data_IF_757115154342
#
_entry.id   IF_757115154342
#
_cell.length_a   1.000
_cell.length_b   1.000
_cell.length_c   1.000
_cell.angle_alpha   90.00
_cell.angle_beta   90.00
_cell.angle_gamma   90.00
#
_symmetry.space_group_name_H-M   'P 1'
#
loop_
_entity.id
_entity.type
_entity.pdbx_description
1 polymer ?
#
# COMPACT_ATOMS: atom_id res chain seq x y z
N UNK A 1 0.56 25.66 2.60
CA UNK A 1 0.01 27.37 2.09
C UNK A 1 -0.43 27.03 0.41
N UNK A 2 -1.29 27.37 0.48
CA UNK A 2 -2.90 27.32 -0.84
C UNK A 2 -1.89 28.55 -1.40
N UNK A 3 -1.35 28.70 -2.61
CA UNK A 3 -1.07 30.18 -3.44
C UNK A 3 -2.15 30.33 -3.80
N UNK A 4 -2.85 31.75 -3.74
CA UNK A 4 -3.41 32.22 -3.93
C UNK A 4 -3.32 32.48 -5.62
N UNK A 5 -3.82 32.24 -6.32
CA UNK A 5 -4.08 32.30 -8.32
C UNK A 5 -5.01 33.00 -7.82
N UNK A 6 -4.69 34.65 -8.16
CA UNK A 6 -5.47 35.87 -9.10
C UNK A 6 -6.91 35.31 -9.84
N UNK A 7 -7.57 35.61 -10.15
CA UNK A 7 -8.71 35.87 -11.17
C UNK A 7 -9.19 34.42 -11.68
N UNK A 8 -8.98 33.53 -10.72
CA UNK A 8 -9.50 31.92 -11.39
C UNK A 8 -10.29 31.80 -9.96
N UNK A 9 -11.75 31.74 -10.25
CA UNK A 9 -12.72 31.21 -9.10
C UNK A 9 -12.46 29.75 -9.25
N UNK A 10 -11.43 29.68 -8.52
CA UNK A 10 -11.10 27.74 -8.17
C UNK A 10 -12.20 27.09 -7.76
N UNK A 11 -12.45 26.47 -8.67
CA UNK A 11 -13.62 25.59 -8.12
C UNK A 11 -12.57 24.23 -7.10
N UNK A 12 -13.81 24.08 -5.63
CA UNK A 12 -12.84 23.53 -4.89
C UNK A 12 -11.70 23.16 -4.91
N UNK A 13 -10.90 22.34 -4.85
CA UNK A 13 -10.18 21.92 -4.57
C UNK A 13 -10.18 20.86 -4.03
N UNK A 14 -9.91 19.15 -4.73
CA UNK A 14 -9.69 17.97 -3.47
C UNK A 14 -9.26 18.10 -2.58
N UNK A 15 -10.30 17.74 -1.59
CA UNK A 15 -9.25 16.79 -0.81
C UNK A 15 -9.05 16.13 -0.43
N UNK A 16 -7.57 15.79 -0.60
CA UNK A 16 -6.91 14.12 -0.92
C UNK A 16 -6.72 14.11 0.31
N UNK A 17 -6.73 12.41 0.55
CA UNK A 17 -6.77 11.77 2.31
C UNK A 17 -6.15 10.59 1.06
N UNK A 18 -4.57 10.13 1.98
CA UNK A 18 -4.24 9.28 1.66
C UNK A 18 -4.10 8.17 2.80
N UNK A 19 -4.74 6.92 2.56
CA UNK A 19 -5.23 5.94 3.51
C UNK A 19 -4.04 5.38 3.99
N UNK A 20 -3.24 4.97 3.35
CA UNK A 20 -1.93 3.79 3.81
C UNK A 20 -1.25 4.67 4.34
N UNK A 21 -0.14 4.45 5.23
CA UNK A 21 0.57 5.64 6.09
C UNK A 21 1.96 5.88 5.08
N UNK A 22 1.87 5.04 3.93
CA UNK A 22 3.39 5.47 3.22
C UNK A 22 4.89 4.93 3.96
N UNK A 23 5.99 5.79 3.89
CA UNK A 23 6.87 5.84 4.88
C UNK A 23 7.04 6.72 6.11
N UNK A 24 6.07 6.82 6.25
CA UNK A 24 5.62 7.39 7.83
C UNK A 24 5.36 6.26 9.23
N UNK A 25 5.45 6.73 10.15
CA UNK A 25 5.44 6.05 10.99
C UNK A 25 3.59 6.22 11.69
N UNK A 26 2.27 7.15 11.59
CA UNK A 26 1.65 7.12 11.70
C UNK A 26 0.68 6.00 11.30
N UNK A 27 -0.56 5.99 12.40
CA UNK A 27 -1.60 5.20 11.73
C UNK A 27 -1.63 5.41 10.56
N UNK A 28 -2.38 3.96 9.79
CA UNK A 28 -3.51 3.82 8.80
C UNK A 28 -4.74 4.06 9.05
N UNK A 29 -5.30 4.61 8.22
CA UNK A 29 -6.61 5.10 8.30
C UNK A 29 -7.41 4.08 8.30
N UNK A 30 -8.34 3.78 9.20
CA UNK A 30 -9.74 2.95 9.13
C UNK A 30 -10.74 3.82 8.42
N UNK A 31 -12.15 2.95 8.08
CA UNK A 31 -12.79 3.68 7.78
C UNK A 31 -13.49 4.59 8.57
N UNK A 32 -13.50 4.23 9.70
CA UNK A 32 -13.96 4.80 11.61
C UNK A 32 -13.72 6.57 10.99
N UNK A 33 -12.13 6.40 10.60
CA UNK A 33 -11.51 7.63 10.53
C UNK A 33 -11.91 8.62 9.49
N UNK A 34 -11.74 7.72 8.70
CA UNK A 34 -12.22 8.12 6.92
C UNK A 34 -13.47 8.70 7.46
N UNK A 35 -14.47 7.84 7.25
CA UNK A 35 -15.99 8.70 7.84
C UNK A 35 -15.46 10.24 8.81
N UNK A 36 -15.19 9.99 9.85
CA UNK A 36 -14.96 11.40 10.28
C UNK A 36 -13.91 12.52 9.74
N UNK A 37 -12.92 12.02 8.97
CA UNK A 37 -12.50 13.51 8.08
C UNK A 37 -13.39 14.03 6.61
N UNK A 38 -14.56 13.09 6.35
CA UNK A 38 -15.28 13.39 5.60
C UNK A 38 -16.37 14.02 6.04
N UNK A 39 -17.05 13.49 7.49
CA UNK A 39 -17.71 14.68 7.92
C UNK A 39 -17.58 16.04 8.44
N UNK A 40 -16.06 15.97 8.84
CA UNK A 40 -15.22 17.49 9.62
C UNK A 40 -15.20 18.02 7.88
N UNK A 41 -14.71 17.23 6.70
CA UNK A 41 -14.45 18.04 5.69
C UNK A 41 -15.40 18.67 5.26
N UNK A 42 -17.08 18.08 5.04
CA UNK A 42 -18.04 18.39 4.58
C UNK A 42 -18.61 19.75 5.15
N UNK A 43 -18.70 19.62 6.78
CA UNK A 43 -19.13 20.55 7.37
C UNK A 43 -18.88 21.83 7.47
N UNK A 44 -17.07 22.19 6.99
CA UNK A 44 -16.46 22.55 7.05
C UNK A 44 -16.47 23.75 5.38
N UNK A 45 -16.28 22.83 4.21
CA UNK A 45 -16.59 22.74 2.80
C UNK A 45 -17.77 22.30 2.14
N UNK A 46 -18.78 21.99 2.15
CA UNK A 46 -19.89 20.99 1.76
C UNK A 46 -19.67 20.59 0.13
N UNK A 47 -18.67 21.37 -0.48
CA UNK A 47 -18.71 21.44 -2.22
C UNK A 47 -17.42 21.08 -2.10
N UNK A 48 -16.74 20.80 -1.24
CA UNK A 48 -15.23 20.02 -1.21
C UNK A 48 -15.53 18.74 -1.99
N UNK A 49 -14.69 18.07 -3.13
CA UNK A 49 -14.37 16.91 -3.47
C UNK A 49 -14.09 16.33 -2.60
N UNK A 50 -13.96 14.93 -1.64
CA UNK A 50 -12.88 13.97 -1.37
C UNK A 50 -12.58 13.12 -1.98
N UNK A 51 -11.57 12.93 -2.07
CA UNK A 51 -10.63 12.04 -3.25
C UNK A 51 -9.95 10.87 -2.04
N UNK A 52 -9.76 9.87 -2.20
CA UNK A 52 -8.88 8.92 -1.38
C UNK A 52 -8.30 8.13 -2.23
N UNK A 53 -6.74 8.19 -1.82
CA UNK A 53 -5.82 6.96 -2.58
C UNK A 53 -6.53 5.41 -1.36
N UNK A 54 -6.63 4.95 -2.13
CA UNK A 54 -7.01 3.20 -1.32
C UNK A 54 -6.47 1.86 -1.34
N UNK A 55 -5.10 2.34 -1.70
CA UNK A 55 -3.81 1.59 -1.98
C UNK A 55 -4.01 1.06 -0.45
N UNK A 56 -3.35 -0.57 -0.96
CA UNK A 56 -3.48 -1.07 0.16
C UNK A 56 -4.72 -1.78 1.09
N UNK A 57 -5.78 -0.72 1.37
CA UNK A 57 -7.01 -0.72 2.11
C UNK A 57 -7.92 -1.67 1.38
N UNK A 58 -7.99 -2.00 0.42
CA UNK A 58 -9.34 -2.75 -0.19
C UNK A 58 -9.25 -4.34 0.36
N UNK A 59 -10.61 -4.66 0.67
CA UNK A 59 -10.46 -5.93 1.19
C UNK A 59 -10.16 -5.69 2.51
N UNK A 60 -9.82 -5.17 3.22
CA UNK A 60 -9.49 -5.22 4.74
C UNK A 60 -11.16 -5.26 5.85
N UNK A 61 -11.83 -4.48 5.02
CA UNK A 61 -12.90 -4.60 6.32
C UNK A 61 -14.14 -4.63 5.43
N UNK A 62 -15.67 -4.99 5.61
CA UNK A 62 -16.30 -5.10 4.86
C UNK A 62 -17.07 -3.68 4.60
N UNK A 63 -16.40 -2.57 4.78
CA UNK A 63 -16.68 -1.14 4.87
C UNK A 63 -16.07 -0.27 4.11
N UNK A 64 -16.51 -0.37 2.75
CA UNK A 64 -15.54 0.72 1.70
C UNK A 64 -15.63 2.33 1.78
N UNK A 65 -14.30 2.52 1.03
CA UNK A 65 -14.48 4.24 1.52
C UNK A 65 -15.53 5.32 1.12
N UNK A 66 -16.02 4.51 -0.35
CA UNK A 66 -17.23 5.35 -0.41
C UNK A 66 -18.98 5.41 -0.09
N UNK A 67 -18.42 4.30 0.88
CA UNK A 67 -20.14 3.98 1.49
C UNK A 67 -19.93 5.52 2.93
N UNK A 68 -18.68 5.63 3.09
CA UNK A 68 -18.63 6.76 4.27
C UNK A 68 -18.50 7.89 3.91
N UNK A 69 -18.63 8.26 2.85
CA UNK A 69 -18.49 9.94 2.50
C UNK A 69 -17.54 10.38 1.80
N UNK A 70 -16.26 9.37 0.88
CA UNK A 70 -15.72 9.65 -0.32
C UNK A 70 -16.43 9.85 -1.35
N UNK A 71 -15.91 10.71 -2.18
CA UNK A 71 -16.83 11.43 -3.25
C UNK A 71 -15.97 10.69 -4.51
N UNK A 72 -14.78 10.30 -4.37
CA UNK A 72 -13.89 9.27 -5.52
C UNK A 72 -12.85 8.91 -4.65
N UNK A 73 -12.49 7.31 -5.32
CA UNK A 73 -11.36 6.92 -4.37
C UNK A 73 -10.50 6.40 -5.84
N UNK A 74 -9.02 6.37 -5.92
CA UNK A 74 -8.42 5.23 -6.70
C UNK A 74 -7.91 4.53 -6.17
N UNK A 75 -7.08 3.41 -6.70
CA UNK A 75 -6.16 2.57 -6.19
C UNK A 75 -5.26 1.69 -7.41
N UNK A 76 -4.27 0.66 -7.20
CA UNK A 76 -3.48 0.15 -8.25
C UNK A 76 -4.15 -1.39 -7.86
N UNK A 77 -4.32 -1.97 -8.96
CA UNK A 77 -4.04 -3.16 -9.76
C UNK A 77 -3.50 -3.69 -9.25
N UNK A 78 -1.99 -3.92 -9.27
CA UNK A 78 -1.44 -4.56 -9.05
C UNK A 78 -0.80 -4.67 -7.41
N UNK A 79 -1.69 -4.17 -6.65
CA UNK A 79 -2.14 -4.48 -5.34
C UNK A 79 -3.29 -5.49 -4.95
N UNK A 80 -3.84 -4.94 -4.02
CA UNK A 80 -4.89 -6.25 -2.97
C UNK A 80 -6.18 -6.16 -4.24
N UNK A 81 -6.41 -5.12 -5.00
CA UNK A 81 -7.79 -5.82 -5.85
C UNK A 81 -7.33 -6.21 -7.35
N UNK A 82 -5.94 -6.42 -7.62
CA UNK A 82 -5.29 -7.64 -8.45
C UNK A 82 -4.90 -8.99 -8.13
N UNK A 83 -5.27 -9.38 -6.77
CA UNK A 83 -5.00 -10.62 -5.93
C UNK A 83 -3.87 -11.16 -7.15
N UNK A 84 -2.81 -10.59 -6.93
CA UNK A 84 -1.60 -10.94 -7.89
C UNK A 84 -1.22 -11.30 -8.90
N UNK A 85 -2.42 -11.39 -9.74
CA UNK A 85 -2.48 -11.91 -11.23
C UNK A 85 -2.61 -11.22 -11.83
N UNK A 86 -2.96 -9.81 -11.84
CA UNK A 86 -3.20 -8.69 -12.64
C UNK A 86 -1.63 -8.41 -12.77
N UNK A 87 -1.09 -7.62 -13.84
CA UNK A 87 0.12 -7.73 -14.47
C UNK A 87 0.32 -6.00 -14.05
N UNK A 88 -0.86 -5.05 -14.27
CA UNK A 88 -0.69 -3.89 -14.36
C UNK A 88 -2.08 -3.24 -14.72
N UNK A 89 -2.22 -2.01 -14.46
CA UNK A 89 -3.42 -0.83 -13.94
C UNK A 89 -3.80 -0.59 -12.70
N UNK A 90 -4.88 0.30 -12.84
CA UNK A 90 -4.75 0.93 -11.48
C UNK A 90 -7.19 1.24 -11.63
N UNK A 91 -7.36 1.66 -10.71
CA UNK A 91 -9.05 1.67 -10.69
C UNK A 91 -9.15 3.25 -10.27
N UNK A 92 -10.38 3.49 -10.97
CA UNK A 92 -10.65 4.96 -10.19
C UNK A 92 -12.39 4.40 -10.10
N UNK A 93 -12.84 5.00 -8.63
CA UNK A 93 -14.11 4.35 -8.49
C UNK A 93 -15.32 5.93 -7.93
N UNK A 94 -16.23 6.13 -7.94
CA UNK A 94 -16.52 7.08 -7.41
C UNK A 94 -18.05 7.69 -8.30
N UNK A 95 -17.91 8.64 -7.27
CA UNK A 95 -19.58 9.73 -8.52
C UNK A 95 -18.77 9.79 -9.91
N UNK A 96 -20.46 9.20 -10.69
CA UNK A 96 -20.80 8.93 -11.83
C UNK A 96 -19.64 9.94 -12.68
N UNK A 97 -19.99 11.55 -12.52
CA UNK A 97 -19.42 12.94 -13.29
C UNK A 97 -18.07 12.39 -12.70
N UNK A 98 -17.60 12.17 -12.11
CA UNK A 98 -15.93 12.77 -11.36
C UNK A 98 -14.88 11.56 -12.65
N UNK A 99 -15.67 10.30 -12.09
CA UNK A 99 -15.33 8.89 -12.71
C UNK A 99 -15.19 9.09 -14.58
N UNK A 100 -16.32 10.20 -15.10
CA UNK A 100 -16.39 10.59 -16.24
C UNK A 100 -15.51 11.37 -16.66
N UNK A 101 -15.05 12.33 -15.65
CA UNK A 101 -14.05 13.54 -16.00
C UNK A 101 -12.79 13.02 -16.07
N UNK A 102 -12.14 11.67 -15.02
CA UNK A 102 -11.19 11.28 -14.98
C UNK A 102 -10.76 10.27 -16.14
N UNK A 103 -12.13 10.21 -17.03
CA UNK A 103 -11.86 8.75 -18.10
C UNK A 103 -11.60 10.07 -19.65
N UNK A 104 -12.17 11.14 -19.61
CA UNK A 104 -11.78 11.69 -20.75
C UNK A 104 -10.48 12.85 -20.00
N UNK A 105 -9.66 12.52 -19.27
CA UNK A 105 -8.40 12.52 -18.96
C UNK A 105 -7.10 11.68 -19.31
N UNK A 106 -7.19 10.54 -19.02
CA UNK A 106 -6.61 9.25 -18.78
C UNK A 106 -6.32 8.64 -20.34
N UNK A 107 -6.96 9.06 -21.31
CA UNK A 107 -7.65 8.55 -22.14
C UNK A 107 -6.88 9.45 -23.57
N UNK A 108 -7.47 9.36 -25.30
CA UNK A 108 -7.51 10.14 -26.22
C UNK A 108 -8.46 11.43 -25.31
N UNK A 109 -8.04 12.67 -25.78
CA UNK A 109 -8.72 13.72 -25.28
C UNK A 109 -10.06 13.91 -26.26
N UNK A 110 -11.26 13.75 -25.52
CA UNK A 110 -12.30 13.57 -25.91
C UNK A 110 -13.24 12.66 -26.28
N UNK A 111 -12.62 11.36 -25.82
CA UNK A 111 -12.91 9.96 -26.16
C UNK A 111 -13.08 9.41 -25.26
N UNK A 112 -12.69 9.74 -23.83
CA UNK A 112 -13.31 9.27 -22.32
C UNK A 112 -12.89 7.65 -22.64
N UNK A 113 -14.15 6.50 -22.25
CA UNK A 113 -13.94 5.63 -21.76
C UNK A 113 -14.57 4.10 -22.62
N UNK A 114 -14.99 4.89 -24.09
CA UNK A 114 -15.36 4.40 -25.46
C UNK A 114 -13.99 4.07 -26.04
N UNK A 115 -12.77 4.78 -25.90
CA UNK A 115 -11.52 3.97 -26.08
C UNK A 115 -10.49 3.53 -25.43
N UNK A 116 -9.67 3.04 -25.41
CA UNK A 116 -8.78 2.34 -24.45
C UNK A 116 -8.28 1.24 -24.79
N UNK A 117 -6.99 0.83 -24.70
CA UNK A 117 -6.41 -0.92 -25.08
C UNK A 117 -6.05 -1.16 -23.48
N UNK A 118 -6.76 -2.23 -23.26
CA UNK A 118 -6.55 -3.63 -22.25
C UNK A 118 -5.21 -4.22 -22.51
N UNK A 119 -4.82 -4.04 -23.38
CA UNK A 119 -3.14 -4.70 -23.17
C UNK A 119 -3.60 -6.22 -23.40
N UNK A 120 -4.97 -6.87 -23.82
CA UNK A 120 -5.29 -8.50 -23.56
C UNK A 120 -5.08 -8.70 -21.57
N UNK A 121 -5.63 -7.98 -21.65
CA UNK A 121 -4.79 -8.05 -19.82
C UNK A 121 -6.39 -8.23 -19.24
N UNK A 122 -7.71 -8.13 -19.34
CA UNK A 122 -8.86 -8.20 -19.37
C UNK A 122 -9.04 -9.67 -18.08
N UNK A 123 -8.23 -10.78 -18.82
CA UNK A 123 -8.80 -12.02 -18.50
C UNK A 123 -8.17 -12.20 -16.93
N UNK A 124 -6.48 -11.45 -16.95
CA UNK A 124 -5.71 -11.53 -15.78
C UNK A 124 -6.56 -10.72 -14.70
N UNK A 125 -7.06 -9.60 -15.01
CA UNK A 125 -7.45 -8.27 -14.36
C UNK A 125 -8.97 -8.96 -13.32
N UNK A 126 -9.73 -9.55 -13.96
CA UNK A 126 -11.25 -10.40 -13.98
C UNK A 126 -10.96 -11.41 -12.82
N UNK A 127 -9.89 -12.28 -13.27
CA UNK A 127 -9.22 -13.37 -12.18
C UNK A 127 -8.45 -13.21 -11.22
N UNK A 128 -8.26 -11.87 -11.27
CA UNK A 128 -7.11 -10.88 -10.02
C UNK A 128 -8.30 -10.59 -9.11
N UNK A 129 -8.90 -10.17 -9.59
CA UNK A 129 -10.60 -9.32 -8.70
C UNK A 129 -10.86 -9.99 -8.52
N UNK A 130 -11.85 -11.45 -8.84
CA UNK A 130 -11.67 -12.67 -8.29
C UNK A 130 -11.02 -13.29 -6.82
N UNK A 131 -9.71 -13.52 -7.42
CA UNK A 131 -9.28 -13.96 -5.73
C UNK A 131 -8.57 -12.80 -4.77
N UNK A 132 -8.62 -11.19 -5.14
CA UNK A 132 -8.31 -10.52 -4.35
C UNK A 132 -8.07 -10.63 -2.91
N UNK A 133 -9.79 -11.08 -2.84
CA UNK A 133 -10.10 -10.89 -1.24
C UNK A 133 -9.53 -12.35 -0.45
N UNK A 134 -9.25 -13.33 -0.69
CA UNK A 134 -8.57 -14.35 -0.20
C UNK A 134 -7.09 -13.81 -0.07
N UNK A 135 -6.69 -13.65 -1.43
CA UNK A 135 -5.18 -12.92 -1.53
C UNK A 135 -5.01 -12.06 -0.38
N UNK A 136 -5.62 -10.87 -0.51
CA UNK A 136 -5.20 -10.26 0.90
C UNK A 136 -5.91 -10.35 2.38
N UNK A 137 -6.61 -11.27 2.56
CA UNK A 137 -6.67 -12.43 3.58
C UNK A 137 -5.22 -13.12 3.98
N UNK A 138 -5.00 -13.34 3.30
CA UNK A 138 -3.37 -13.94 3.31
C UNK A 138 -2.48 -13.27 3.54
N UNK A 139 -2.04 -11.72 3.04
CA UNK A 139 -1.61 -10.67 3.49
C UNK A 139 -1.26 -10.47 4.44
N UNK A 140 -3.21 -10.02 5.07
CA UNK A 140 -3.05 -9.62 6.49
C UNK A 140 -2.60 -10.99 7.70
N UNK A 141 -2.67 -12.08 7.56
CA UNK A 141 -1.90 -13.37 8.40
C UNK A 141 -1.05 -13.31 8.29
N UNK A 142 -0.16 -12.44 7.27
CA UNK A 142 1.53 -12.61 7.17
C UNK A 142 1.68 -11.13 8.42
N UNK A 143 0.97 -10.48 7.63
CA UNK A 143 1.39 -8.79 8.78
C UNK A 143 0.98 -9.34 10.49
N UNK A 144 -0.67 -9.69 10.89
CA UNK A 144 -0.18 -10.11 11.58
C UNK A 144 0.48 -10.99 12.67
N UNK A 145 1.34 -12.59 11.58
CA UNK A 145 2.20 -12.80 12.42
C UNK A 145 3.61 -12.43 12.21
N UNK A 146 3.92 -11.51 11.28
CA UNK A 146 5.23 -10.53 11.52
C UNK A 146 5.08 -9.86 12.76
N UNK A 147 3.42 -8.92 12.91
CA UNK A 147 3.81 -8.21 14.67
C UNK A 147 4.09 -9.07 15.42
N UNK A 148 3.28 -10.15 16.04
CA UNK A 148 3.73 -11.30 17.14
C UNK A 148 4.81 -11.76 17.48
N UNK A 149 5.03 -12.05 15.95
CA UNK A 149 6.81 -12.44 15.89
C UNK A 149 7.46 -11.60 16.40
N UNK A 150 7.65 -10.47 15.99
CA UNK A 150 8.56 -9.29 15.96
C UNK A 150 8.10 -8.78 17.88
N UNK A 151 7.08 -8.47 18.16
CA UNK A 151 7.12 -8.03 19.72
C UNK A 151 7.12 -9.34 20.39
N UNK A 152 7.12 -10.64 20.24
CA UNK A 152 7.69 -11.56 20.90
C UNK A 152 9.35 -11.55 20.75
N UNK A 153 9.95 -11.15 19.76
CA UNK A 153 11.26 -10.84 20.16
C UNK A 153 12.11 -9.11 20.68
N UNK A 154 11.26 -8.94 21.16
CA UNK A 154 11.37 -7.20 21.40
C UNK A 154 11.34 -6.16 21.01
N UNK A 155 10.83 -6.06 19.66
CA UNK A 155 10.87 -5.01 18.50
C UNK A 155 9.22 -4.38 18.84
N UNK A 156 9.19 -2.81 18.69
CA UNK A 156 8.18 -2.35 18.76
C UNK A 156 7.58 -2.49 17.54
N UNK A 157 5.89 -2.73 17.20
CA UNK A 157 5.56 -2.79 16.14
C UNK A 157 4.39 -2.21 15.62
N UNK A 158 3.68 -1.62 14.35
CA UNK A 158 2.63 -1.22 13.94
C UNK A 158 1.58 -1.38 13.09
N UNK A 159 0.76 -1.94 13.02
CA UNK A 159 -0.44 -1.76 14.38
C UNK A 159 0.23 -2.88 14.68
N UNK A 160 -0.12 -3.49 16.21
CA UNK A 160 0.22 -4.87 17.12
C UNK A 160 -0.37 -5.85 16.22
N UNK A 161 -0.32 -7.25 16.75
CA UNK A 161 -0.97 -8.32 16.10
C UNK A 161 -2.37 -8.05 16.57
N UNK A 162 -2.73 -7.97 17.64
CA UNK A 162 -4.54 -7.94 18.03
C UNK A 162 -5.24 -6.15 17.65
N UNK A 163 -4.18 -5.71 17.15
CA UNK A 163 -5.11 -4.09 16.78
C UNK A 163 -5.84 -4.29 15.20
N UNK A 164 -6.82 -3.46 14.87
CA UNK A 164 -7.73 -2.69 13.98
C UNK A 164 -6.55 -2.83 12.86
N UNK A 165 -7.10 -3.04 11.47
CA UNK A 165 -5.92 -2.30 10.81
C UNK A 165 -6.94 -2.13 9.56
N UNK A 166 -6.09 -1.06 9.17
CA UNK A 166 -6.79 0.01 7.70
C UNK A 166 -5.95 -0.67 5.91
N UNK A 167 -4.78 -1.09 6.80
CA UNK A 167 -3.81 -1.67 5.25
C UNK A 167 -3.20 -2.89 5.44
N UNK A 168 -2.92 -3.67 4.85
CA UNK A 168 -1.71 -4.77 5.15
C UNK A 168 -0.29 -4.15 5.41
N UNK A 169 -0.27 -3.04 5.45
CA UNK A 169 1.14 -2.32 5.75
C UNK A 169 1.63 -3.19 7.20
N UNK A 170 2.87 -4.19 7.20
CA UNK A 170 3.20 -3.90 9.09
C UNK A 170 4.59 -2.66 8.89
N UNK A 171 4.56 -2.06 10.04
CA UNK A 171 5.55 -1.43 10.48
C UNK A 171 6.58 -2.39 11.36
N UNK A 172 7.52 -2.46 11.53
CA UNK A 172 8.71 -2.86 12.29
C UNK A 172 9.80 -2.34 12.86
N UNK A 173 9.97 -1.54 13.88
CA UNK A 173 11.00 -0.73 14.56
C UNK A 173 12.09 -1.24 15.39
N UNK A 174 13.24 -1.46 14.09
CA UNK A 174 14.60 -2.49 13.80
C UNK A 174 15.87 -1.59 14.74
N UNK A 175 15.23 0.01 14.48
CA UNK A 175 16.69 0.63 15.60
C UNK A 175 18.00 0.87 14.97
N UNK A 176 18.16 0.23 14.12
CA UNK A 176 19.63 1.13 13.42
C UNK A 176 19.25 -0.13 11.64
N UNK A 177 20.60 0.72 10.65
CA UNK A 177 20.35 0.75 9.82
C UNK A 177 21.03 -0.79 9.50
N UNK A 178 21.65 -1.29 10.15
CA UNK A 178 22.30 -3.06 9.88
C UNK A 178 21.03 -3.72 10.25
N UNK A 179 20.29 -3.83 11.06
CA UNK A 179 18.98 -4.41 11.00
C UNK A 179 17.89 -4.47 10.13
N UNK A 180 17.70 -3.32 9.46
CA UNK A 180 17.37 -2.94 8.66
C UNK A 180 17.23 -3.68 7.26
N UNK A 181 18.97 -3.50 6.48
CA UNK A 181 19.63 -4.27 5.60
C UNK A 181 19.30 -5.90 6.01
N UNK A 182 19.50 -6.29 7.33
CA UNK A 182 19.05 -7.59 7.22
C UNK A 182 17.78 -8.37 7.25
N UNK A 183 16.82 -7.63 7.53
CA UNK A 183 15.60 -7.95 7.48
C UNK A 183 15.10 -8.00 6.27
N UNK A 184 15.99 -6.83 5.54
CA UNK A 184 15.38 -6.80 3.65
C UNK A 184 15.86 -8.22 3.15
N UNK A 185 17.51 -8.32 3.58
CA UNK A 185 18.26 -9.48 2.94
C UNK A 185 17.29 -11.11 3.16
N UNK A 186 17.28 -11.08 4.27
CA UNK A 186 16.34 -12.25 4.88
C UNK A 186 14.71 -12.26 3.87
N UNK A 187 14.25 -11.43 3.78
CA UNK A 187 12.85 -10.81 3.31
C UNK A 187 13.18 -11.45 1.67
N UNK A 188 14.57 -11.18 1.41
CA UNK A 188 14.62 -11.20 -0.29
C UNK A 188 15.18 -12.76 -0.53
N UNK A 189 15.49 -13.44 0.44
CA UNK A 189 16.31 -14.88 0.59
C UNK A 189 14.84 -16.27 0.60
N UNK A 190 13.45 -15.39 1.08
CA UNK A 190 12.15 -16.14 0.96
C UNK A 190 11.48 -16.17 -0.42
N UNK A 191 12.18 -15.07 -1.24
CA UNK A 191 10.81 -14.55 -2.26
C UNK A 191 10.97 -15.48 -3.20
N UNK A 192 9.99 -15.31 -3.93
CA UNK A 192 9.47 -16.00 -5.41
C UNK A 192 10.65 -15.90 -6.52
N UNK A 193 11.06 -15.17 -6.14
CA UNK A 193 12.01 -14.72 -7.55
C UNK A 193 13.24 -13.61 -6.91
N UNK A 194 14.76 -13.97 -8.20
CA UNK A 194 15.58 -13.18 -7.39
C UNK A 194 15.87 -13.48 -5.67
N UNK A 195 15.30 -14.91 -5.34
CA UNK A 195 16.10 -15.30 -4.02
C UNK A 195 17.50 -14.99 -3.59
N UNK A 196 18.22 -15.80 -4.47
CA UNK A 196 19.78 -15.42 -4.45
C UNK A 196 20.59 -13.99 -4.19
N UNK A 197 19.87 -13.21 -4.97
CA UNK A 197 19.88 -11.48 -4.86
C UNK A 197 20.29 -10.96 -3.35
N UNK A 198 20.95 -10.39 -2.84
CA UNK A 198 21.05 -9.25 -1.57
C UNK A 198 20.91 -8.03 -2.02
N UNK A 199 19.56 -7.14 -1.23
CA UNK A 199 19.42 -5.85 -2.00
C UNK A 199 20.30 -5.18 -0.99
N UNK A 200 20.84 -4.00 -1.32
CA UNK A 200 21.74 -2.91 -1.11
C UNK A 200 20.99 -1.29 -0.84
N UNK A 201 21.20 -0.88 -0.20
CA UNK A 201 21.11 0.87 -0.32
C UNK A 201 21.38 1.61 -1.25
N UNK A 202 20.11 2.07 -1.77
CA UNK A 202 20.04 2.77 -3.49
C UNK A 202 19.67 3.73 -3.14
N UNK A 203 19.90 4.93 -4.05
CA UNK A 203 18.97 6.28 -4.11
C UNK A 203 17.88 6.26 -4.53
N UNK A 204 16.67 6.43 -4.44
CA UNK A 204 15.73 6.73 -4.46
C UNK A 204 15.37 8.42 -5.57
N UNK A 205 14.23 8.44 -6.29
CA UNK A 205 13.96 9.84 -6.26
C UNK A 205 13.05 9.84 -5.48
N UNK A 206 12.96 11.60 -5.46
CA UNK A 206 11.98 12.08 -4.33
C UNK A 206 12.27 11.63 -2.82
N UNK A 207 13.37 10.87 -2.72
CA UNK A 207 13.65 10.52 -1.24
C UNK A 207 15.47 11.26 -0.67
N UNK A 208 15.25 11.85 0.09
CA UNK A 208 16.12 12.71 0.64
C UNK A 208 17.49 11.02 1.40
N UNK A 209 16.73 10.06 1.91
CA UNK A 209 17.53 9.24 2.26
C UNK A 209 18.07 7.78 1.62
N UNK A 210 18.81 7.07 1.38
CA UNK A 210 18.95 5.73 0.53
C UNK A 210 17.54 4.90 0.88
N UNK A 211 17.06 3.64 0.11
CA UNK A 211 16.32 2.86 0.45
C UNK A 211 16.30 1.75 0.35
N UNK A 212 16.41 0.69 0.81
CA UNK A 212 16.42 -1.01 1.15
C UNK A 212 14.81 -1.26 0.84
N UNK A 213 15.03 -2.06 -0.73
CA UNK A 213 13.64 -3.07 -1.06
C UNK A 213 14.15 -4.31 -1.02
N UNK A 214 13.49 -5.60 -0.06
CA UNK A 214 13.17 -6.42 -0.77
C UNK A 214 11.99 -6.58 -1.61
N UNK A 215 12.55 -7.06 -2.75
CA UNK A 215 10.98 -7.09 -3.75
C UNK A 215 11.09 -8.63 -4.78
N UNK A 216 11.16 -9.65 -4.47
CA UNK A 216 11.53 -10.47 -5.04
C UNK A 216 10.00 -10.80 -5.18
N UNK A 217 9.64 -10.40 -6.59
CA UNK A 217 8.03 -10.60 -7.03
C UNK A 217 7.93 -10.80 -8.61
N UNK A 218 7.00 -11.53 -8.99
CA UNK A 218 6.54 -11.69 -10.56
C UNK A 218 6.26 -10.30 -10.82
N UNK A 219 5.66 -8.66 -10.18
CA UNK A 219 5.11 -8.26 -10.68
C UNK A 219 6.20 -6.83 -10.15
N UNK A 220 7.01 -6.26 -11.05
CA UNK A 220 7.61 -5.39 -10.73
C UNK A 220 7.18 -4.11 -9.91
N UNK A 221 7.73 -3.59 -8.94
CA UNK A 221 7.65 -2.45 -8.29
C UNK A 221 6.50 -2.94 -6.67
N UNK A 222 6.03 -2.17 -5.94
CA UNK A 222 5.06 -2.53 -4.40
C UNK A 222 3.87 -3.03 -5.22
N UNK A 223 3.99 -4.47 -5.08
CA UNK A 223 2.75 -4.84 -5.36
C UNK A 223 1.95 -5.43 -3.65
N UNK A 224 0.89 -6.95 -4.37
CA UNK A 224 0.22 -7.42 -3.07
C UNK A 224 1.24 -8.19 -2.73
N UNK A 225 2.05 -9.08 -3.56
CA UNK A 225 3.53 -9.84 -3.03
C UNK A 225 4.25 -9.45 -1.80
N UNK A 226 4.78 -10.33 -0.89
CA UNK A 226 5.61 -10.01 -0.47
C UNK A 226 6.95 -9.37 -0.23
N UNK A 227 6.43 -8.35 0.11
CA UNK A 227 7.95 -6.73 0.22
C UNK A 227 8.28 -6.33 1.04
N UNK A 228 9.61 -6.00 1.70
CA UNK A 228 9.38 -5.16 2.56
C UNK A 228 10.73 -3.83 2.00
N UNK A 229 10.09 -2.38 2.49
CA UNK A 229 10.71 -0.81 2.07
C UNK A 229 11.14 -0.54 3.27
N UNK A 230 12.55 0.11 3.30
CA UNK A 230 13.31 0.30 4.61
C UNK A 230 13.81 1.90 3.86
N UNK A 231 13.52 2.56 4.23
CA UNK A 231 14.51 4.01 4.09
C UNK A 231 15.51 4.38 5.41
N UNK A 232 16.92 4.18 5.20
CA UNK A 232 17.70 4.12 5.99
C UNK A 232 17.66 5.45 6.39
N UNK A 233 16.59 5.90 7.28
CA UNK A 233 16.95 6.95 8.68
C UNK A 233 16.20 6.76 9.84
N UNK A 234 16.45 7.00 10.47
CA UNK A 234 15.54 7.18 12.00
C UNK A 234 13.86 7.20 11.60
N UNK A 235 12.99 6.41 12.57
CA UNK A 235 13.10 5.20 13.13
C UNK A 235 13.83 4.13 13.49
N UNK A 236 14.60 3.79 11.90
CA UNK A 236 15.31 2.76 11.04
C UNK A 236 14.11 1.85 11.41
N UNK A 237 13.08 2.12 10.58
CA UNK A 237 12.35 1.00 10.48
C UNK A 237 11.79 0.26 8.85
N UNK A 238 11.39 -1.03 9.19
CA UNK A 238 10.56 -1.49 8.02
C UNK A 238 9.27 -1.59 7.60
N UNK A 239 8.82 -1.05 6.52
CA UNK A 239 7.75 -1.16 6.11
C UNK A 239 7.58 -2.45 4.99
N UNK A 240 6.43 -3.60 5.96
CA UNK A 240 6.85 -4.92 5.01
C UNK A 240 4.93 -5.45 4.68
N UNK A 241 4.56 -5.76 3.73
CA UNK A 241 3.58 -5.90 3.26
C UNK A 241 3.41 -7.22 2.03
N UNK A 242 2.18 -7.19 1.88
CA UNK A 242 2.09 -8.64 0.94
C UNK A 242 2.05 -10.12 1.31
N UNK A 243 1.57 -10.89 0.85
CA UNK A 243 2.21 -11.94 0.42
C UNK A 243 0.93 -12.58 0.15
N UNK A 244 1.02 -13.49 -1.45
CA UNK A 244 0.08 -14.40 -1.99
C UNK A 244 -0.36 -15.60 -1.05
N UNK A 245 0.33 -16.23 -0.61
CA UNK A 245 -0.22 -17.37 0.44
C UNK A 245 0.25 -17.19 1.96
N UNK A 246 -0.22 -17.46 2.97
CA UNK A 246 0.21 -17.27 4.56
C UNK A 246 1.96 -17.87 4.58
N UNK A 247 2.19 -18.92 4.06
CA UNK A 247 3.27 -20.34 4.12
C UNK A 247 4.33 -19.33 4.03
N UNK A 248 4.05 -18.91 2.29
CA UNK A 248 5.59 -18.35 1.86
C UNK A 248 6.00 -16.76 3.01
N UNK A 249 4.96 -15.85 3.39
CA UNK A 249 4.77 -15.20 3.85
C UNK A 249 5.55 -15.29 5.10
N UNK A 250 4.64 -16.42 5.76
CA UNK A 250 5.39 -16.93 7.04
C UNK A 250 7.08 -17.28 6.88
N UNK A 251 7.19 -17.46 5.83
CA UNK A 251 9.09 -18.43 5.53
C UNK A 251 9.58 -17.20 5.47
N UNK A 252 9.41 -16.03 4.74
CA UNK A 252 10.51 -14.98 4.66
C UNK A 252 10.37 -14.03 5.79
N UNK A 253 9.50 -13.95 6.83
CA UNK A 253 9.18 -13.25 8.32
C UNK A 253 10.37 -13.97 8.57
N UNK A 254 10.09 -15.22 9.02
CA UNK A 254 11.25 -16.27 9.71
C UNK A 254 12.57 -15.82 8.94
N UNK A 255 12.81 -15.90 7.77
CA UNK A 255 14.23 -15.78 7.39
C UNK A 255 15.01 -14.14 8.28
N UNK A 256 13.64 -13.16 7.59
CA UNK A 256 14.07 -12.12 8.34
C UNK A 256 14.56 -12.15 9.78
N UNK A 257 13.52 -12.66 10.78
CA UNK A 257 14.04 -12.69 12.01
C UNK A 257 15.86 -13.52 12.54
N UNK A 258 15.52 -14.57 11.60
CA UNK A 258 16.71 -15.73 11.49
C UNK A 258 18.36 -14.69 11.42
N UNK A 259 17.96 -13.79 9.95
CA UNK A 259 18.98 -13.12 9.77
C UNK A 259 19.71 -11.92 10.53
N UNK A 260 18.34 -11.54 11.89
CA UNK A 260 18.88 -10.43 12.53
C UNK A 260 19.39 -11.02 13.56
N UNK A 261 18.92 -12.40 14.43
CA UNK A 261 18.95 -13.04 15.29
C UNK A 261 20.60 -13.15 15.34
N UNK A 262 21.13 -13.62 14.00
CA UNK A 262 22.13 -14.66 13.98
C UNK A 262 23.62 -13.79 14.58
N UNK A 263 23.45 -12.24 14.07
CA UNK A 263 24.57 -11.11 14.29
C UNK A 263 24.37 -10.68 15.68
N UNK A 264 23.69 -11.20 16.88
CA UNK A 264 23.24 -10.69 18.35
C UNK A 264 24.13 -11.68 18.84
N UNK A 265 25.05 -12.84 18.08
CA UNK A 265 25.64 -13.89 19.26
C UNK A 265 27.17 -13.21 18.61
#
# INVERSE_FOLDING_TARGET
>A
RCARVTGVQTCALPIYIQRSRGYSTRPTLTWREIKKLCEISKANSPESIIMLDNCYGEFIDKVEPLSVGVDMMAGSLIKNPGGGIAPTGGYIAGKKELVEMCAYRLTTPGTGKEIGATLNANRELFMGAYHAPHVTGEALKTAVFASALFEILGYETSPKYNDARGDIIQLIMLGNAEKVCRFCEGVQSGSAVDSFVSPIPSDMPGYESQVVMAAGAFTLGSSIELSADAPLREPYAVWMQGSLNFHSGKLGVMLAASKILRDEK
#
